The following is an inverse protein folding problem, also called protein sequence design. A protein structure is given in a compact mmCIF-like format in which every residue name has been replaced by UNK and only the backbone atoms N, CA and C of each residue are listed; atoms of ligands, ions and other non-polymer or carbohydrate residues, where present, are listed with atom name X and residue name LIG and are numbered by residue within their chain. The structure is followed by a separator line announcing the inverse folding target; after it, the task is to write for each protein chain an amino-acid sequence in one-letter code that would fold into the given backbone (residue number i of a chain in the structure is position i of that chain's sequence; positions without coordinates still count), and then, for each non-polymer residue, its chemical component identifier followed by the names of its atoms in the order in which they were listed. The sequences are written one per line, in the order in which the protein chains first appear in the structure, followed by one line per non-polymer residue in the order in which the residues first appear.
data_IF_026159436828
#
_entry.id   IF_026159436828
#
_cell.length_a   1.000
_cell.length_b   1.000
_cell.length_c   1.000
_cell.angle_alpha   90.00
_cell.angle_beta   90.00
_cell.angle_gamma   90.00
#
_symmetry.space_group_name_H-M   'P 1'
#
loop_
_entity.id
_entity.type
_entity.pdbx_description
1 polymer ?
#
# COMPACT_ATOMS: atom_id res chain seq x y z
N UNK A 1 -10.52 23.71 3.47
CA UNK A 1 -9.41 22.84 2.78
C UNK A 1 -8.64 23.53 1.80
N UNK A 2 -9.76 22.98 0.71
CA UNK A 2 -9.25 23.49 -0.93
C UNK A 2 -8.51 24.53 -1.14
N UNK A 3 -9.59 26.22 -0.57
CA UNK A 3 -8.62 27.32 -0.53
C UNK A 3 -7.25 27.59 0.01
N UNK A 4 -7.04 26.88 0.64
CA UNK A 4 -5.79 26.74 1.70
C UNK A 4 -4.75 25.91 0.50
N UNK A 5 -5.12 24.82 -0.04
CA UNK A 5 -4.30 24.08 -0.98
C UNK A 5 -4.24 25.15 -2.56
N UNK A 6 -5.14 25.95 -3.16
CA UNK A 6 -5.05 26.92 -3.88
C UNK A 6 -4.18 27.52 -3.53
N UNK A 7 -4.07 27.88 -3.19
CA UNK A 7 -3.10 29.27 -2.30
C UNK A 7 -1.60 28.87 -2.28
N UNK A 8 -1.54 27.91 -1.14
CA UNK A 8 0.01 27.01 -1.39
C UNK A 8 0.38 26.63 -2.73
N UNK A 9 -0.35 26.31 -3.71
CA UNK A 9 -0.01 25.59 -5.00
C UNK A 9 0.14 26.74 -6.11
N UNK A 10 -0.61 27.79 -5.93
CA UNK A 10 -0.40 28.81 -6.76
C UNK A 10 -0.07 30.23 -6.50
N UNK A 11 0.25 30.91 -5.28
CA UNK A 11 0.43 31.79 -4.80
C UNK A 11 2.04 32.32 -5.06
N UNK A 12 2.63 31.58 -5.10
CA UNK A 12 4.18 31.51 -5.76
C UNK A 12 4.46 32.04 -7.19
N UNK A 13 4.03 30.92 -8.08
CA UNK A 13 3.34 31.08 -9.40
C UNK A 13 2.51 32.19 -10.16
N UNK A 14 2.10 33.06 -8.97
CA UNK A 14 1.37 34.37 -9.08
C UNK A 14 2.28 35.53 -9.00
N UNK A 15 3.22 35.16 -8.14
CA UNK A 15 3.74 36.02 -7.50
C UNK A 15 5.32 36.05 -8.84
N UNK A 16 5.16 35.34 -9.38
CA UNK A 16 6.34 35.45 -10.44
C UNK A 16 5.45 35.71 -11.55
N UNK A 17 5.02 35.11 -11.96
CA UNK A 17 3.71 35.71 -13.41
C UNK A 17 3.35 37.54 -13.05
N UNK A 18 2.78 37.71 -12.31
CA UNK A 18 2.50 39.24 -11.78
C UNK A 18 3.32 40.41 -11.52
N UNK A 19 4.34 39.99 -10.35
CA UNK A 19 4.76 41.04 -9.66
C UNK A 19 6.36 40.98 -9.97
N UNK A 20 6.80 39.74 -10.52
CA UNK A 20 8.85 39.71 -10.89
C UNK A 20 8.15 39.91 -11.93
N UNK A 21 7.37 39.54 -13.15
CA UNK A 21 6.90 39.75 -14.55
C UNK A 21 8.31 38.60 -15.24
N UNK A 22 8.72 37.29 -14.91
CA UNK A 22 10.01 36.24 -14.98
C UNK A 22 9.27 35.59 -15.89
N UNK A 23 9.10 35.41 -17.16
CA UNK A 23 8.34 34.41 -17.99
C UNK A 23 9.62 33.48 -17.98
N UNK A 24 10.65 33.69 -18.06
CA UNK A 24 11.71 32.31 -17.73
C UNK A 24 11.98 31.25 -16.53
N UNK A 25 11.86 32.57 -15.10
CA UNK A 25 11.78 31.55 -14.31
C UNK A 25 10.29 30.47 -13.96
N UNK A 26 9.06 31.22 -14.66
CA UNK A 26 7.81 30.85 -14.51
C UNK A 26 7.77 29.22 -15.56
N UNK A 27 8.43 29.71 -16.77
CA UNK A 27 8.24 28.32 -17.60
C UNK A 27 9.29 26.96 -16.90
N UNK A 28 10.26 27.69 -15.60
CA UNK A 28 11.29 26.56 -15.25
C UNK A 28 10.39 26.04 -13.69
N UNK A 29 10.11 26.73 -13.55
CA UNK A 29 9.47 26.22 -12.23
C UNK A 29 7.83 24.89 -12.19
N UNK A 30 7.05 25.45 -13.83
CA UNK A 30 6.60 25.02 -14.43
C UNK A 30 6.53 23.66 -14.87
N UNK A 31 7.61 23.60 -15.42
CA UNK A 31 8.43 22.49 -16.20
C UNK A 31 9.17 21.98 -14.83
N UNK A 32 9.35 22.18 -13.89
CA UNK A 32 9.97 21.32 -13.06
C UNK A 32 8.77 20.47 -11.98
N UNK A 33 7.82 21.12 -12.20
CA UNK A 33 7.06 20.79 -11.59
C UNK A 33 5.72 19.44 -12.50
N UNK A 34 5.83 19.81 -13.46
CA UNK A 34 5.52 18.75 -14.52
C UNK A 34 6.20 17.66 -14.75
N UNK A 35 7.61 17.96 -14.76
CA UNK A 35 8.95 17.01 -15.20
C UNK A 35 8.71 15.83 -13.28
N UNK A 36 8.33 16.74 -12.68
CA UNK A 36 8.57 16.01 -11.14
C UNK A 36 7.26 14.90 -10.82
N UNK A 37 6.52 15.30 -11.39
CA UNK A 37 5.06 14.48 -11.75
C UNK A 37 5.37 13.24 -13.26
N UNK A 38 6.20 13.62 -13.53
CA UNK A 38 6.46 12.63 -15.05
C UNK A 38 7.16 11.36 -14.30
N UNK A 39 8.19 12.24 -13.52
CA UNK A 39 9.08 10.97 -12.61
C UNK A 39 8.34 10.35 -11.31
N UNK A 40 7.79 11.01 -10.76
CA UNK A 40 7.10 10.35 -10.03
C UNK A 40 5.83 9.29 -10.49
N UNK A 41 5.41 9.46 -11.62
CA UNK A 41 4.34 8.46 -12.52
C UNK A 41 5.61 7.02 -12.44
N UNK A 42 6.59 7.23 -13.64
CA UNK A 42 7.37 6.36 -13.85
C UNK A 42 8.15 5.65 -12.99
N UNK A 43 8.27 6.38 -11.75
CA UNK A 43 8.42 5.63 -10.31
C UNK A 43 7.62 4.51 -9.70
N UNK A 44 6.43 5.24 -10.13
CA UNK A 44 4.98 4.44 -9.41
C UNK A 44 4.79 3.37 -9.78
N UNK A 45 5.23 3.16 -11.34
CA UNK A 45 4.96 2.26 -12.45
C UNK A 45 5.90 1.06 -12.03
N UNK A 46 7.01 1.52 -11.70
CA UNK A 46 8.32 0.70 -11.74
C UNK A 46 8.79 0.19 -10.28
N UNK A 47 8.62 0.62 -9.09
CA UNK A 47 9.30 0.61 -8.04
C UNK A 47 8.19 0.13 -7.15
N UNK A 48 6.75 0.63 -7.21
CA UNK A 48 5.67 -0.12 -6.77
C UNK A 48 5.93 -1.78 -7.01
N UNK A 49 5.40 -2.36 -7.70
CA UNK A 49 5.30 -3.50 -8.12
C UNK A 49 6.39 -4.54 -7.27
N UNK A 50 7.97 -3.81 -7.90
CA UNK A 50 8.80 -4.63 -6.57
C UNK A 50 8.66 -3.95 -4.93
N UNK A 51 8.34 -2.87 -4.29
CA UNK A 51 8.31 -3.02 -3.44
C UNK A 51 6.83 -3.82 -2.40
N UNK A 52 5.95 -3.80 -3.24
CA UNK A 52 4.88 -4.40 -2.89
C UNK A 52 4.76 -5.87 -2.63
N UNK A 53 5.93 -6.35 -3.99
CA UNK A 53 6.15 -7.87 -3.89
C UNK A 53 7.39 -7.95 -2.49
N UNK A 54 8.07 -7.55 -2.52
CA UNK A 54 8.84 -7.57 -1.32
C UNK A 54 8.57 -7.56 -0.09
N UNK A 55 7.59 -6.47 0.22
CA UNK A 55 6.99 -6.20 1.17
C UNK A 55 5.86 -7.19 1.85
N UNK A 56 5.97 -7.80 0.65
CA UNK A 56 4.15 -9.55 0.95
C UNK A 56 4.97 -10.28 1.52
N UNK A 57 6.88 -10.65 0.94
CA UNK A 57 7.88 -11.61 1.46
C UNK A 57 8.12 -11.55 3.04
N UNK A 58 8.70 -10.03 3.20
CA UNK A 58 8.70 -9.96 4.53
C UNK A 58 8.01 -10.16 5.87
N UNK A 59 7.24 -9.32 5.54
CA UNK A 59 5.55 -9.57 6.13
C UNK A 59 5.64 -10.54 6.94
N UNK A 60 5.34 -12.17 5.46
CA UNK A 60 4.55 -13.28 6.03
C UNK A 60 5.79 -13.83 6.74
N UNK A 61 7.66 -13.17 6.22
CA UNK A 61 8.75 -14.08 7.03
C UNK A 61 8.65 -13.57 8.49
N UNK A 62 8.24 -12.52 8.86
CA UNK A 62 7.92 -11.61 10.18
C UNK A 62 6.49 -12.04 11.04
N UNK A 63 5.59 -12.59 10.94
CA UNK A 63 4.51 -12.91 11.40
C UNK A 63 4.88 -14.59 11.85
N UNK A 64 5.59 -15.19 11.13
CA UNK A 64 5.84 -16.84 11.83
C UNK A 64 6.94 -16.78 12.99
N UNK A 65 7.74 -15.22 13.35
CA UNK A 65 7.99 -15.19 14.57
C UNK A 65 7.59 -15.20 16.02
N UNK A 66 6.43 -14.49 15.83
CA UNK A 66 5.30 -13.91 17.09
C UNK A 66 4.76 -15.21 17.71
N UNK A 67 4.25 -15.97 16.99
CA UNK A 67 3.70 -16.84 17.55
C UNK A 67 3.92 -18.41 17.70
N UNK A 68 5.09 -18.33 18.70
CA UNK A 68 5.42 -19.68 20.10
C UNK A 68 4.72 -18.98 21.37
N UNK A 69 3.34 -19.71 21.97
CA UNK A 69 2.71 -19.82 22.78
C UNK A 69 3.98 -20.39 23.85
N UNK A 70 4.79 -19.56 24.08
CA UNK A 70 5.77 -19.97 25.56
C UNK A 70 4.59 -19.98 26.87
N UNK A 71 4.40 -21.41 26.57
CA UNK A 71 3.51 -21.67 27.80
C UNK A 71 3.45 -23.22 28.38
N UNK A 72 4.70 -23.29 28.97
CA UNK A 72 4.92 -24.49 29.91
C UNK A 72 6.13 -24.14 30.91
N UNK A 73 5.57 -23.34 31.84
CA UNK A 73 6.15 -23.48 33.34
C UNK A 73 6.74 -25.30 33.54
N UNK A 74 7.67 -25.24 33.56
CA UNK A 74 8.63 -26.93 34.33
C UNK A 74 8.41 -26.50 35.68
N UNK A 75 7.71 -27.12 36.79
CA UNK A 75 8.30 -27.45 37.72
C UNK A 75 7.88 -28.64 38.35
N UNK A 76 8.90 -29.55 38.56
CA UNK A 76 9.01 -31.28 39.16
C UNK A 76 8.50 -31.28 40.39
N UNK A 77 7.69 -32.52 40.89
CA UNK A 77 8.01 -33.18 41.50
C UNK A 77 7.16 -34.01 42.50
N UNK A 78 7.54 -35.36 42.36
CA UNK A 78 7.37 -36.86 42.88
C UNK A 78 5.90 -36.97 44.23
N UNK A 79 5.45 -37.64 43.91
CA UNK A 79 4.99 -38.69 45.06
C UNK A 79 4.11 -39.43 44.22
N UNK A 80 4.27 -41.21 44.76
CA UNK A 80 3.65 -42.72 44.36
C UNK A 80 2.58 -42.85 45.20
N UNK A 81 1.35 -43.90 44.69
CA UNK A 81 0.85 -44.51 45.36
C UNK A 81 -1.00 -44.56 45.10
N UNK A 82 -1.62 -45.25 44.35
CA UNK A 82 -2.10 -46.74 44.32
C UNK A 82 -3.52 -46.97 44.55
N UNK A 83 -4.31 -47.61 44.05
CA UNK A 83 -5.39 -48.53 44.01
C UNK A 83 -5.95 -48.92 42.50
N UNK A 84 -6.21 -50.08 42.68
CA UNK A 84 -6.42 -50.85 41.20
C UNK A 84 -8.04 -51.48 41.60
N UNK A 85 -8.73 -51.94 39.93
CA UNK A 85 -9.69 -52.63 40.18
C UNK A 85 -9.64 -52.62 38.66
N UNK A 86 -9.14 -54.05 37.80
CA UNK A 86 -9.86 -54.76 37.24
C UNK A 86 -10.83 -54.82 35.90
N UNK A 87 -11.10 -56.10 35.00
CA UNK A 87 -10.19 -56.39 33.70
C UNK A 87 -10.62 -56.38 32.31
N UNK A 88 -9.67 -56.31 30.96
CA UNK A 88 -10.24 -57.64 30.34
C UNK A 88 -9.92 -56.78 28.96
N UNK A 89 -8.68 -57.52 28.03
CA UNK A 89 -8.90 -57.73 26.61
C UNK A 89 -8.33 -56.67 25.84
N UNK A 90 -7.16 -56.82 24.80
CA UNK A 90 -6.42 -58.06 24.51
C UNK A 90 -5.15 -57.76 23.52
N UNK A 91 -3.97 -58.37 23.84
CA UNK A 91 -3.27 -58.57 23.37
C UNK A 91 -2.73 -58.27 21.79
N UNK A 92 -1.73 -57.39 21.34
CA UNK A 92 -0.48 -57.83 21.29
C UNK A 92 0.23 -56.41 19.98
N UNK A 93 1.52 -56.44 20.74
CA UNK A 93 2.74 -55.87 20.01
C UNK A 93 2.81 -54.92 18.56
N UNK A 94 3.37 -53.69 19.21
CA UNK A 94 4.38 -52.85 18.18
C UNK A 94 5.63 -53.65 18.15
N UNK A 95 6.57 -53.63 17.41
CA UNK A 95 7.47 -52.10 16.92
C UNK A 95 7.74 -51.43 15.48
N UNK A 96 7.37 -50.12 15.51
CA UNK A 96 8.48 -49.35 14.96
C UNK A 96 9.22 -50.08 13.72
N UNK A 97 9.52 -49.34 12.67
CA UNK A 97 10.05 -47.95 12.34
C UNK A 97 9.51 -47.83 10.56
N UNK A 98 9.06 -47.12 9.70
CA UNK A 98 10.07 -45.72 9.69
C UNK A 98 9.47 -45.16 8.16
N UNK A 99 8.69 -43.78 8.24
CA UNK A 99 7.97 -43.51 6.59
C UNK A 99 8.08 -41.92 7.01
N UNK A 100 9.18 -41.53 7.05
CA UNK A 100 9.77 -40.17 6.47
C UNK A 100 8.49 -39.42 6.02
N UNK A 101 7.45 -38.65 6.02
CA UNK A 101 6.90 -37.62 5.52
C UNK A 101 6.68 -36.33 6.43
N UNK A 102 8.10 -35.94 5.41
CA UNK A 102 8.12 -34.25 5.60
C UNK A 102 6.59 -33.39 5.43
N UNK A 103 5.87 -33.42 6.82
CA UNK A 103 4.89 -32.52 6.67
C UNK A 103 5.52 -30.94 6.56
N UNK A 104 5.39 -30.56 5.31
CA UNK A 104 5.63 -29.06 4.94
C UNK A 104 4.22 -28.33 5.57
N UNK A 105 4.56 -27.78 6.62
CA UNK A 105 3.47 -26.94 6.79
C UNK A 105 3.20 -25.60 6.18
N UNK A 106 2.40 -25.77 4.83
CA UNK A 106 2.02 -24.72 4.55
C UNK A 106 0.90 -23.94 5.16
N UNK A 107 1.37 -23.19 6.31
CA UNK A 107 0.70 -22.11 6.44
C UNK A 107 0.29 -20.95 5.87
N UNK A 108 -0.39 -21.04 5.09
CA UNK A 108 -1.23 -20.24 4.05
C UNK A 108 -2.11 -19.43 5.15
N UNK A 109 -1.71 -18.12 4.97
CA UNK A 109 -2.23 -16.83 5.48
C UNK A 109 -3.64 -16.82 4.74
N UNK A 110 -5.01 -16.68 5.59
CA UNK A 110 -6.24 -16.04 4.44
C UNK A 110 -6.01 -15.05 4.18
N UNK A 111 -6.79 -14.87 3.09
CA UNK A 111 -6.70 -13.56 2.43
C UNK A 111 -6.96 -12.43 2.93
N UNK A 112 -7.89 -12.89 4.44
CA UNK A 112 -8.44 -11.71 5.45
C UNK A 112 -7.66 -11.05 5.86
N UNK A 113 -6.28 -12.04 6.36
CA UNK A 113 -4.98 -11.38 7.37
C UNK A 113 -4.45 -10.80 6.52
N UNK A 114 -4.02 -11.07 5.40
CA UNK A 114 -3.28 -10.31 4.55
C UNK A 114 -3.76 -8.98 3.94
N UNK A 115 -5.37 -9.12 3.76
CA UNK A 115 -6.36 -7.56 3.59
C UNK A 115 -6.18 -6.66 4.80
N UNK A 116 -6.03 -7.08 6.27
CA UNK A 116 -6.18 -6.45 7.25
C UNK A 116 -4.68 -6.03 7.47
N UNK A 117 -3.38 -6.34 6.85
CA UNK A 117 -2.35 -5.74 7.13
C UNK A 117 -1.96 -4.06 6.04
N UNK A 118 -2.96 -4.16 4.38
CA UNK A 118 -3.14 -3.36 4.12
C UNK A 118 -3.32 -1.86 4.37
N UNK A 119 -3.07 -0.89 4.05
CA UNK A 119 -3.21 0.64 4.47
C UNK A 119 -5.07 1.03 3.84
N UNK A 120 -5.60 2.21 5.05
CA UNK A 120 -6.72 1.80 4.55
C UNK A 120 -6.80 3.16 3.32
N UNK A 121 -8.21 2.89 2.69
CA UNK A 121 -7.95 4.09 1.61
C UNK A 121 -9.56 5.27 2.38
N UNK A 122 -8.47 6.20 2.61
CA UNK A 122 -9.42 7.47 3.23
C UNK A 122 -10.04 8.47 2.79
N UNK A 123 -10.18 8.08 1.30
CA UNK A 123 -11.33 8.50 0.15
C UNK A 123 -10.72 9.47 -0.53
N UNK A 124 -11.47 10.07 -1.58
CA UNK A 124 -10.62 10.27 -3.18
C UNK A 124 -10.08 11.48 -2.96
N UNK A 125 -10.33 12.68 -2.11
CA UNK A 125 -10.02 13.76 -1.65
C UNK A 125 -8.80 14.61 -2.64
N UNK A 126 -7.39 13.52 -2.10
CA UNK A 126 -6.54 13.80 -2.51
C UNK A 126 -6.23 13.63 -4.24
N UNK A 127 -6.53 12.51 -4.59
CA UNK A 127 -6.87 12.01 -6.04
C UNK A 127 -7.24 12.97 -6.45
N UNK A 128 -8.36 13.40 -6.37
CA UNK A 128 -9.26 14.77 -6.99
C UNK A 128 -8.61 15.97 -6.72
N UNK A 129 -7.54 16.05 -5.90
CA UNK A 129 -7.17 17.44 -5.22
C UNK A 129 -5.77 17.70 -6.72
N UNK A 130 -4.93 16.36 -6.79
CA UNK A 130 -3.88 16.41 -7.59
C UNK A 130 -3.92 16.71 -9.03
N UNK A 131 -5.78 15.86 -9.80
CA UNK A 131 -6.29 16.49 -10.67
C UNK A 131 -6.50 17.86 -10.92
N UNK A 132 -7.07 18.59 -9.56
CA UNK A 132 -7.82 19.45 -9.72
C UNK A 132 -6.64 21.11 -9.84
N UNK A 133 -5.40 20.71 -9.45
CA UNK A 133 -4.13 21.20 -9.02
C UNK A 133 -3.55 21.45 -10.57
N UNK A 134 -3.20 20.32 -11.06
CA UNK A 134 -2.73 19.88 -12.55
C UNK A 134 -3.60 20.87 -13.46
N UNK A 135 -4.96 20.74 -13.30
CA UNK A 135 -5.51 21.32 -13.97
C UNK A 135 -5.45 22.59 -14.09
N UNK A 136 -5.29 23.59 -12.90
CA UNK A 136 -4.97 24.81 -13.12
C UNK A 136 -3.76 25.34 -13.35
N UNK A 137 -2.48 24.74 -13.72
CA UNK A 137 -1.52 24.79 -13.77
C UNK A 137 -1.57 24.56 -15.84
N UNK A 138 -2.20 24.18 -16.20
CA UNK A 138 -2.68 24.07 -18.05
C UNK A 138 -3.64 25.25 -17.92
N UNK A 139 -4.51 25.86 -17.22
CA UNK A 139 -5.70 26.61 -17.15
C UNK A 139 -4.93 27.76 -17.34
N UNK A 140 -4.51 28.38 -16.39
CA UNK A 140 -3.89 29.32 -15.82
C UNK A 140 -2.69 29.70 -16.41
N UNK A 141 -1.37 28.94 -17.24
CA UNK A 141 0.13 29.31 -17.59
C UNK A 141 -0.33 28.64 -18.17
N UNK A 142 -1.02 27.71 -19.44
CA UNK A 142 -0.97 27.11 -20.90
C UNK A 142 -0.26 28.65 -21.90
N UNK A 143 -0.79 29.75 -21.52
CA UNK A 143 0.26 30.87 -22.66
C UNK A 143 1.61 30.84 -22.16
N UNK A 144 1.99 30.93 -21.15
CA UNK A 144 3.55 31.11 -20.26
C UNK A 144 3.92 29.97 -20.83
N UNK A 145 3.66 28.63 -20.65
CA UNK A 145 4.14 27.46 -20.94
C UNK A 145 3.46 26.10 -21.63
N UNK A 146 3.38 26.21 -23.10
CA UNK A 146 2.23 25.52 -23.83
C UNK A 146 2.10 24.39 -24.14
N UNK A 147 3.66 23.95 -23.53
CA UNK A 147 3.65 22.59 -23.54
C UNK A 147 3.25 21.84 -22.33
N UNK A 148 2.53 22.74 -21.15
CA UNK A 148 1.68 21.93 -20.37
C UNK A 148 0.90 21.02 -20.22
N UNK A 149 -0.08 21.26 -21.29
CA UNK A 149 -1.08 20.46 -21.99
C UNK A 149 -1.19 19.42 -21.98
N UNK A 150 0.14 19.14 -22.62
CA UNK A 150 0.21 17.46 -23.01
C UNK A 150 1.18 17.04 -22.17
N UNK A 151 2.16 17.47 -21.58
CA UNK A 151 2.69 16.86 -20.30
C UNK A 151 1.60 16.28 -19.03
N UNK A 152 0.60 17.11 -19.11
CA UNK A 152 -0.46 17.14 -18.37
C UNK A 152 -1.28 15.78 -18.63
N UNK A 153 -1.86 15.50 -20.27
CA UNK A 153 -1.99 14.95 -20.87
C UNK A 153 -1.25 13.52 -20.49
N UNK A 154 -0.05 13.45 -21.19
CA UNK A 154 1.10 12.38 -20.64
C UNK A 154 0.85 11.77 -18.88
N UNK A 155 1.01 12.52 -18.30
CA UNK A 155 1.07 12.24 -16.53
C UNK A 155 -0.54 11.88 -16.22
N UNK A 156 -1.65 12.39 -16.83
CA UNK A 156 -3.51 11.82 -16.65
C UNK A 156 -3.08 10.08 -17.29
N UNK A 157 -2.66 9.85 -18.16
CA UNK A 157 -2.52 8.03 -19.02
C UNK A 157 -1.82 7.50 -17.93
N UNK A 158 -0.64 7.84 -17.21
CA UNK A 158 0.16 6.85 -16.46
C UNK A 158 -0.66 7.10 -15.01
N UNK A 159 -1.55 8.07 -14.56
CA UNK A 159 -2.08 8.43 -13.15
C UNK A 159 -3.21 7.05 -13.05
N UNK A 160 -3.74 7.09 -14.67
CA UNK A 160 -5.21 6.31 -14.39
C UNK A 160 -4.23 4.68 -13.88
N UNK A 161 -3.59 4.30 -14.71
CA UNK A 161 -2.75 3.04 -14.17
C UNK A 161 -2.30 3.27 -12.87
N UNK A 162 -1.30 4.34 -12.64
CA UNK A 162 -0.89 4.30 -10.97
C UNK A 162 -1.73 3.98 -9.99
N UNK A 163 -3.13 4.72 -10.51
CA UNK A 163 -4.31 4.78 -9.47
C UNK A 163 -4.67 3.50 -9.53
N UNK A 164 -4.97 2.90 -10.34
CA UNK A 164 -5.71 1.48 -10.59
C UNK A 164 -4.61 0.62 -9.59
N UNK A 165 -2.99 0.77 -10.05
CA UNK A 165 -2.25 -0.41 -8.84
C UNK A 165 -2.28 -0.23 -7.65
N UNK A 166 -2.29 1.41 -7.52
CA UNK A 166 -2.37 2.15 -5.87
C UNK A 166 -3.99 1.44 -5.63
N UNK A 167 -5.14 1.24 -6.15
CA UNK A 167 -6.49 1.11 -5.29
C UNK A 167 -5.92 -0.73 -5.46
N UNK A 168 -6.04 -1.61 -6.34
CA UNK A 168 -5.61 -3.09 -6.49
C UNK A 168 -4.69 -3.57 -5.59
N UNK A 169 -3.48 -2.75 -4.87
CA UNK A 169 -2.35 -3.68 -4.21
C UNK A 169 -1.43 -2.92 -3.13
N UNK A 170 -2.07 -1.72 -2.87
CA UNK A 170 -1.65 -1.04 -1.83
C UNK A 170 -2.51 -0.84 -0.87
N UNK A 171 -3.73 -0.67 -1.45
CA UNK A 171 -5.55 -0.60 0.11
C UNK A 171 -6.10 -1.71 0.05
N UNK A 172 -6.38 -1.79 1.30
CA UNK A 172 -7.84 -2.28 1.56
C UNK A 172 -8.71 -2.51 0.57
N UNK A 173 -9.65 -3.09 0.18
CA UNK A 173 -10.74 -3.02 -0.62
C UNK A 173 -11.73 -1.81 -0.08
N UNK A 174 -12.18 -0.54 -0.35
CA UNK A 174 -12.68 0.25 0.06
C UNK A 174 -14.15 -0.45 0.06
N UNK A 175 -14.95 -0.10 0.77
CA UNK A 175 -16.44 0.32 0.30
C UNK A 175 -17.12 1.08 -0.35
N UNK A 176 -17.99 0.51 -1.12
CA UNK A 176 -18.56 1.47 -2.16
C UNK A 176 -19.75 2.05 -1.63
N UNK A 177 -19.25 3.39 -1.78
CA UNK A 177 -20.31 4.38 -1.28
C UNK A 177 -21.36 5.24 -3.06
N UNK A 178 -22.36 5.27 -2.71
CA UNK A 178 -22.80 5.20 -4.02
C UNK A 178 -22.80 7.37 -4.20
N UNK A 179 -22.28 7.41 -4.88
CA UNK A 179 -22.06 9.19 -5.20
C UNK A 179 -22.88 9.38 -6.55
N UNK A 180 -23.63 10.80 -6.75
CA UNK A 180 -24.56 10.81 -8.08
C UNK A 180 -23.31 12.05 -8.97
N UNK A 181 -22.24 12.65 -7.99
CA UNK A 181 -21.52 12.97 -8.78
C UNK A 181 -20.26 13.43 -7.91
N UNK A 182 -19.36 14.08 -9.08
CA UNK A 182 -18.03 14.24 -7.92
C UNK A 182 -17.71 15.17 -6.00
N UNK A 183 -19.03 15.52 -5.82
CA UNK A 183 -19.03 16.15 -4.79
C UNK A 183 -20.16 17.22 -4.82
#
# INVERSE_FOLDING_TARGET
MTKFQFVNSFLSLFYIAFYLQDMEKLKEQLAALLITRQVVGNIKESFIPFLTETLKLAHLGADHSVHTPSGSENDQKDVISDQESDPMSSASSTPVHEGNSEKKSHNNLTQAEVESAMYKYEGTFEDYLEMFIQFGYVILFSSAFPMAAMCALLNNVIEIRSDAFKLCMIFQRPFGQRAENIG
#
